data_IF_021415792427
#
_entry.id   IF_021415792427
#
_cell.length_a   1.000
_cell.length_b   1.000
_cell.length_c   1.000
_cell.angle_alpha   90.00
_cell.angle_beta   90.00
_cell.angle_gamma   90.00
#
_symmetry.space_group_name_H-M   'P 1'
#
loop_
_entity.id
_entity.type
_entity.pdbx_description
1 polymer ?
#
# COMPACT_ATOMS: atom_id res chain seq x y z
N UNK A 1 -0.30 -11.02 -6.39
CA UNK A 1 0.03 -11.22 -5.10
C UNK A 1 -1.73 -11.13 -4.96
N UNK A 2 -1.24 -11.71 -3.24
CA UNK A 2 -2.64 -11.48 -2.36
C UNK A 2 -2.97 -10.24 -0.91
N UNK A 3 -3.93 -10.16 -0.36
CA UNK A 3 -3.57 -9.25 0.59
C UNK A 3 -5.18 -9.82 1.50
N UNK A 4 -4.54 -10.16 2.57
CA UNK A 4 -5.35 -10.55 4.13
C UNK A 4 -5.86 -9.66 4.80
N UNK A 5 -5.50 -8.45 4.92
CA UNK A 5 -6.04 -7.42 6.00
C UNK A 5 -5.82 -7.65 7.13
N UNK A 6 -5.23 -8.17 7.75
CA UNK A 6 -4.71 -9.01 8.93
C UNK A 6 -5.72 -10.27 9.67
N UNK A 7 -6.54 -10.44 8.83
CA UNK A 7 -7.87 -11.20 8.78
C UNK A 7 -7.20 -12.40 9.74
N UNK A 8 -6.16 -13.00 9.93
CA UNK A 8 -6.31 -14.44 10.41
C UNK A 8 -5.36 -14.68 11.10
N UNK A 9 -5.18 -15.70 12.08
CA UNK A 9 -4.44 -16.21 12.86
C UNK A 9 -2.90 -17.09 12.40
N UNK A 10 -2.03 -17.27 13.13
CA UNK A 10 -1.07 -17.81 11.85
C UNK A 10 -1.30 -19.17 11.52
N UNK A 11 -1.75 -19.67 12.12
CA UNK A 11 -2.45 -22.01 11.58
C UNK A 11 -3.31 -21.30 10.57
N UNK A 12 -4.52 -20.04 10.44
CA UNK A 12 -5.48 -20.42 9.29
C UNK A 12 -4.82 -19.34 8.35
N UNK A 13 -3.71 -18.64 8.54
CA UNK A 13 -3.07 -18.14 7.35
C UNK A 13 -2.36 -19.06 6.59
N UNK A 14 -1.47 -19.93 6.99
CA UNK A 14 -0.92 -21.13 6.85
C UNK A 14 -2.14 -21.89 5.70
N UNK A 15 -3.15 -22.13 6.75
CA UNK A 15 -4.23 -23.42 5.80
C UNK A 15 -4.69 -22.95 4.53
N UNK A 16 -5.21 -21.73 4.49
CA UNK A 16 -5.85 -20.36 3.39
C UNK A 16 -4.63 -20.33 2.61
N UNK A 17 -3.43 -20.20 2.73
CA UNK A 17 -2.53 -19.74 1.77
C UNK A 17 -2.02 -21.41 0.86
N UNK A 18 -2.38 -22.04 1.94
CA UNK A 18 -2.22 -23.43 1.00
C UNK A 18 -3.34 -24.19 0.43
N UNK A 19 -4.69 -23.48 -0.05
CA UNK A 19 -5.48 -23.81 -0.70
C UNK A 19 -5.18 -23.13 -1.70
N UNK A 20 -4.48 -21.59 -1.60
CA UNK A 20 -4.40 -20.99 -2.32
C UNK A 20 -3.02 -20.86 -3.14
N UNK A 21 -1.96 -21.83 -3.04
CA UNK A 21 -1.00 -21.83 -3.87
C UNK A 21 -1.10 -22.61 -5.13
N UNK A 22 -2.14 -22.95 -5.71
CA UNK A 22 -2.73 -23.50 -6.94
C UNK A 22 -2.09 -21.82 -8.09
N UNK A 23 -2.60 -20.94 -7.45
CA UNK A 23 -2.57 -19.51 -8.22
C UNK A 23 -1.54 -18.92 -8.37
N UNK A 24 -0.20 -19.36 -7.52
CA UNK A 24 1.46 -19.08 -7.54
C UNK A 24 1.59 -17.90 -6.86
N UNK A 25 0.62 -17.64 -6.43
CA UNK A 25 0.93 -15.58 -5.70
C UNK A 25 2.30 -15.84 -4.97
N UNK A 26 2.86 -14.69 -5.74
CA UNK A 26 4.30 -14.02 -5.65
C UNK A 26 4.18 -13.30 -3.76
N UNK A 27 3.73 -13.09 -3.04
CA UNK A 27 3.51 -13.23 -1.91
C UNK A 27 2.02 -13.07 -1.56
N UNK A 28 2.05 -13.28 -0.15
CA UNK A 28 0.44 -12.78 0.84
C UNK A 28 0.73 -11.99 1.71
N UNK A 29 0.27 -10.27 1.78
CA UNK A 29 0.30 -9.12 2.53
C UNK A 29 -0.56 -9.46 3.58
N UNK A 30 0.29 -8.91 4.76
CA UNK A 30 -0.47 -9.17 6.08
C UNK A 30 -1.10 -9.82 6.81
N UNK A 31 -0.76 -11.58 6.80
CA UNK A 31 -1.71 -12.46 6.87
C UNK A 31 -2.14 -11.96 7.99
N UNK A 32 -1.69 -11.83 9.60
CA UNK A 32 -1.66 -11.52 10.36
C UNK A 32 -2.24 -9.92 10.83
N UNK A 33 -2.14 -9.87 12.34
CA UNK A 33 -2.40 -8.74 13.17
C UNK A 33 -0.43 -7.64 12.83
N UNK A 34 -0.61 -6.53 12.45
CA UNK A 34 0.73 -6.10 11.83
C UNK A 34 1.90 -5.87 13.22
N UNK A 35 0.94 -6.13 14.65
CA UNK A 35 1.84 -6.08 15.22
C UNK A 35 2.70 -7.83 15.38
N UNK A 36 2.12 -9.06 15.13
CA UNK A 36 2.77 -9.75 15.49
C UNK A 36 3.35 -10.44 14.03
N UNK A 37 5.33 -9.71 14.66
CA UNK A 37 6.70 -10.07 14.04
C UNK A 37 6.50 -11.42 13.90
N UNK A 38 6.43 -12.24 15.35
CA UNK A 38 6.44 -13.66 15.25
C UNK A 38 5.82 -14.59 14.11
N UNK A 39 4.42 -14.22 14.56
CA UNK A 39 3.31 -14.34 13.40
C UNK A 39 3.35 -14.78 12.01
N UNK A 40 4.23 -13.22 11.75
CA UNK A 40 4.57 -13.08 10.31
C UNK A 40 5.96 -13.64 9.76
N UNK A 41 7.20 -14.29 10.95
CA UNK A 41 7.60 -14.68 10.51
C UNK A 41 7.80 -16.45 10.59
N UNK A 42 6.81 -16.55 11.19
CA UNK A 42 6.44 -18.14 11.65
C UNK A 42 5.45 -18.47 9.89
N UNK A 43 4.71 -17.76 9.81
CA UNK A 43 3.89 -17.87 8.52
C UNK A 43 4.70 -17.98 7.48
N UNK A 44 5.97 -16.77 7.28
CA UNK A 44 6.98 -16.94 6.33
C UNK A 44 7.46 -18.23 6.07
N UNK A 45 8.02 -19.04 7.07
CA UNK A 45 8.99 -20.19 7.44
C UNK A 45 7.90 -21.36 6.52
N UNK A 46 6.90 -21.52 7.14
CA UNK A 46 5.70 -22.56 6.62
C UNK A 46 5.14 -22.28 5.00
N UNK A 47 5.60 -21.05 4.69
CA UNK A 47 4.72 -20.60 2.90
C UNK A 47 6.34 -20.74 2.13
N UNK A 48 7.65 -20.32 2.44
CA UNK A 48 8.50 -20.78 1.27
C UNK A 48 8.44 -21.78 0.63
N UNK A 49 8.35 -22.99 1.00
CA UNK A 49 8.25 -24.31 0.43
C UNK A 49 7.26 -24.36 -0.86
N UNK A 50 6.17 -23.47 -0.86
CA UNK A 50 5.12 -23.26 -1.64
C UNK A 50 5.66 -21.97 -2.52
N UNK A 51 6.89 -21.53 -2.44
CA UNK A 51 7.64 -20.21 -3.28
C UNK A 51 6.56 -19.09 -3.48
N UNK A 52 5.55 -19.03 -1.58
CA UNK A 52 5.08 -17.99 -1.75
C UNK A 52 5.98 -17.13 -0.48
N UNK A 53 5.94 -15.56 -0.75
CA UNK A 53 7.22 -14.61 0.35
C UNK A 53 5.96 -13.75 0.89
N UNK A 54 5.89 -13.63 1.96
CA UNK A 54 4.90 -12.25 3.47
C UNK A 54 5.75 -11.00 3.20
N UNK A 55 4.74 -10.41 3.27
CA UNK A 55 4.70 -8.82 3.05
C UNK A 55 3.87 -8.08 4.20
N UNK A 56 4.24 -7.39 4.51
CA UNK A 56 3.04 -6.50 5.45
C UNK A 56 4.39 -4.67 5.95
N UNK A 57 3.69 -4.08 6.12
CA UNK A 57 4.11 -2.74 6.49
C UNK A 57 3.00 -1.54 6.68
N UNK A 58 1.89 -1.20 5.99
CA UNK A 58 1.44 -0.48 5.83
C UNK A 58 0.67 0.20 7.05
N UNK A 59 0.33 -0.61 7.88
CA UNK A 59 -0.45 -0.70 9.37
C UNK A 59 0.91 -0.62 10.24
N UNK A 60 1.69 -0.26 10.22
CA UNK A 60 3.61 -0.67 11.08
C UNK A 60 3.22 0.51 12.13
N UNK A 61 3.36 0.57 13.05
CA UNK A 61 3.33 1.71 14.05
C UNK A 61 4.52 2.63 14.16
N UNK A 62 5.94 0.96 14.30
CA UNK A 62 7.47 2.00 14.21
C UNK A 62 8.38 0.74 13.65
N UNK A 63 9.53 1.19 13.22
CA UNK A 63 10.78 0.25 13.14
C UNK A 63 10.90 -0.31 13.76
N UNK A 64 11.07 -1.89 13.40
CA UNK A 64 10.87 -3.33 14.01
C UNK A 64 12.73 -3.75 13.42
N UNK A 65 13.60 -4.23 14.02
CA UNK A 65 14.49 -4.82 13.90
C UNK A 65 14.61 -6.28 13.02
N UNK A 66 13.34 -7.22 12.61
CA UNK A 66 13.22 -7.65 11.89
C UNK A 66 13.62 -7.36 9.98
N UNK A 67 14.30 -7.66 9.32
CA UNK A 67 14.08 -7.44 8.34
C UNK A 67 12.35 -7.79 7.26
N UNK A 68 11.22 -7.13 7.37
CA UNK A 68 10.70 -7.34 6.60
C UNK A 68 10.16 -6.38 5.20
N UNK A 69 9.81 -7.00 4.09
CA UNK A 69 9.44 -6.16 3.00
C UNK A 69 8.43 -5.34 3.19
N UNK A 70 8.89 -3.84 3.45
CA UNK A 70 7.87 -2.59 4.02
C UNK A 70 7.37 -2.96 2.53
N UNK A 71 5.58 -2.80 2.88
CA UNK A 71 4.94 -2.09 2.09
C UNK A 71 4.70 -0.55 2.00
N UNK A 72 4.47 -0.23 0.79
CA UNK A 72 3.50 1.34 1.31
C UNK A 72 2.61 1.42 0.05
N UNK A 73 1.67 1.67 0.77
CA UNK A 73 0.60 1.96 -0.46
C UNK A 73 -0.95 2.22 0.15
N UNK A 74 -1.63 2.74 -0.49
CA UNK A 74 -3.34 3.09 0.27
C UNK A 74 -3.36 4.43 -1.05
N UNK A 75 -4.72 4.73 -0.75
CA UNK A 75 -5.93 5.47 -1.61
C UNK A 75 -4.90 7.04 -1.27
N UNK A 76 -4.43 7.76 -2.06
CA UNK A 76 -3.82 9.35 -1.83
C UNK A 76 -2.34 9.13 -1.51
N UNK A 77 -1.57 8.41 -1.52
CA UNK A 77 -0.59 7.77 -1.60
C UNK A 77 0.85 8.11 -1.98
N UNK A 78 0.28 6.98 -3.74
CA UNK A 78 1.25 7.16 -4.52
C UNK A 78 1.79 8.00 -4.96
N UNK A 79 1.45 9.45 -5.00
CA UNK A 79 1.48 11.05 -5.03
C UNK A 79 3.22 10.81 -4.52
N UNK A 80 3.40 10.66 -2.98
CA UNK A 80 4.32 10.27 -2.08
C UNK A 80 5.29 9.77 -2.45
N UNK A 81 4.66 8.72 -2.47
CA UNK A 81 5.62 7.29 -2.17
C UNK A 81 6.49 7.07 -3.22
N UNK A 82 5.97 7.40 -4.71
CA UNK A 82 6.97 7.33 -5.73
C UNK A 82 8.25 8.07 -5.65
N UNK A 83 8.60 9.31 -5.10
CA UNK A 83 9.39 10.13 -4.51
C UNK A 83 10.67 9.35 -3.52
N UNK A 84 9.95 8.63 -2.63
CA UNK A 84 10.85 7.23 -1.75
C UNK A 84 11.59 6.22 -2.46
N UNK A 85 10.51 5.77 -3.61
CA UNK A 85 11.13 4.20 -4.32
C UNK A 85 12.23 4.81 -5.07
N UNK A 86 11.80 6.17 -5.81
CA UNK A 86 13.08 6.51 -7.10
C UNK A 86 14.07 6.89 -6.20
N UNK A 87 13.82 8.09 -5.14
CA UNK A 87 15.06 7.74 -4.25
C UNK A 87 15.99 6.53 -3.84
N UNK A 88 15.19 5.61 -3.85
CA UNK A 88 15.55 4.34 -3.06
C UNK A 88 16.38 3.65 -4.31
N UNK A 89 15.98 3.38 -4.84
CA UNK A 89 16.49 2.75 -6.59
C UNK A 89 18.55 3.69 -6.73
N UNK A 90 17.93 4.99 -7.08
CA UNK A 90 19.24 6.21 -7.12
C UNK A 90 19.91 6.10 -6.80
N UNK A 91 19.90 5.79 -5.40
CA UNK A 91 20.88 6.52 -4.04
C UNK A 91 21.15 5.50 -2.92
N UNK A 92 20.22 4.51 -3.04
CA UNK A 92 20.33 3.60 -1.43
C UNK A 92 20.56 1.66 -2.21
N UNK A 93 19.59 1.69 -2.62
CA UNK A 93 19.00 0.15 -2.85
C UNK A 93 20.08 0.11 -4.66
N UNK A 94 20.07 0.70 -5.06
CA UNK A 94 20.82 0.68 -7.01
C UNK A 94 19.80 -0.51 -7.59
N UNK A 95 18.86 -1.01 -7.05
CA UNK A 95 18.49 -2.36 -7.72
C UNK A 95 16.73 -2.50 -7.67
N UNK A 96 16.52 -2.58 -9.00
CA UNK A 96 14.94 -3.31 -8.94
C UNK A 96 14.43 -4.79 -8.84
N UNK A 97 15.42 -5.27 -8.15
CA UNK A 97 15.57 -7.05 -8.37
C UNK A 97 14.46 -7.12 -6.56
N UNK A 98 13.03 -8.23 -6.81
CA UNK A 98 12.12 -8.01 -6.01
C UNK A 98 11.61 -6.92 -5.68
N UNK A 99 11.44 -5.50 -6.18
CA UNK A 99 10.84 -4.84 -5.95
C UNK A 99 9.55 -3.93 -6.96
N UNK A 100 8.40 -3.55 -6.07
CA UNK A 100 7.19 -2.83 -7.06
C UNK A 100 6.93 -1.96 -5.88
N UNK A 101 6.47 -0.80 -6.63
CA UNK A 101 5.18 -0.04 -5.74
C UNK A 101 4.21 0.31 -6.74
N UNK A 102 2.98 -0.39 -5.38
CA UNK A 102 1.62 -0.21 -5.56
C UNK A 102 1.14 1.23 -6.23
N UNK A 103 0.13 1.05 -6.99
CA UNK A 103 -0.86 1.71 -7.85
C UNK A 103 -1.97 1.37 -7.13
N UNK A 104 -3.12 2.35 -7.41
CA UNK A 104 -4.67 2.16 -7.44
C UNK A 104 -5.06 3.72 -7.86
N UNK A 105 -5.91 3.08 -9.29
CA UNK A 105 -6.39 4.50 -10.15
C UNK A 105 -7.71 5.33 -9.46
N UNK A 106 -7.23 5.84 -8.15
CA UNK A 106 -8.72 6.38 -7.63
C UNK A 106 -7.59 7.80 -7.14
N UNK A 107 -8.80 9.00 -6.95
CA UNK A 107 -8.44 10.29 -6.13
C UNK A 107 -7.43 11.38 -6.91
N UNK A 108 -6.35 10.67 -7.90
CA UNK A 108 -5.48 11.59 -8.61
C UNK A 108 -5.81 12.77 -9.18
N UNK A 109 -7.27 12.73 -9.82
CA UNK A 109 -8.00 14.57 -10.23
C UNK A 109 -8.08 15.87 -9.30
N UNK A 110 -7.86 15.25 -7.66
CA UNK A 110 -7.62 16.03 -6.65
C UNK A 110 -6.41 16.77 -6.73
N UNK A 111 -5.01 15.89 -6.60
CA UNK A 111 -3.57 16.42 -6.65
C UNK A 111 -3.16 17.40 -7.70
N UNK A 112 -2.45 18.33 -7.14
CA UNK A 112 -2.24 19.43 -8.83
C UNK A 112 -1.14 18.96 -9.17
N UNK A 113 -0.45 17.70 -8.80
CA UNK A 113 0.47 16.76 -9.60
C UNK A 113 0.57 15.25 -9.22
N UNK A 114 -0.66 15.14 -10.24
CA UNK A 114 -1.16 13.73 -10.11
C UNK A 114 0.24 13.28 -10.50
N UNK A 115 0.31 11.53 -10.33
CA UNK A 115 1.65 10.52 -10.13
C UNK A 115 1.00 10.43 -12.26
N UNK A 116 2.24 10.39 -13.17
CA UNK A 116 2.28 9.59 -14.45
C UNK A 116 2.59 8.17 -14.70
N UNK A 117 1.50 7.50 -14.86
CA UNK A 117 2.17 6.18 -15.30
C UNK A 117 2.29 5.58 -16.63
N UNK A 118 3.22 5.63 -17.23
CA UNK A 118 3.51 5.07 -18.25
C UNK A 118 3.95 3.79 -18.80
N UNK A 119 3.69 2.65 -19.28
CA UNK A 119 3.56 1.43 -19.46
C UNK A 119 4.01 0.36 -18.07
N UNK A 120 2.85 0.91 -17.17
CA UNK A 120 2.96 0.43 -15.90
C UNK A 120 4.01 1.03 -15.04
N UNK A 121 4.78 1.47 -15.09
CA UNK A 121 5.65 2.55 -14.73
C UNK A 121 5.17 3.66 -14.32
N UNK A 122 5.95 3.83 -12.75
CA UNK A 122 5.99 5.62 -12.25
C UNK A 122 6.93 6.30 -13.02
N UNK A 123 6.69 7.20 -13.53
CA UNK A 123 7.63 8.39 -14.49
C UNK A 123 7.74 9.39 -13.25
N UNK A 124 9.25 9.68 -13.21
CA UNK A 124 9.96 10.50 -11.82
C UNK A 124 9.13 11.93 -12.19
N UNK A 125 8.75 12.29 -11.03
CA UNK A 125 8.38 14.06 -10.86
C UNK A 125 9.02 14.92 -11.25
N UNK A 126 8.56 15.64 -12.02
CA UNK A 126 9.12 17.47 -12.75
C UNK A 126 9.25 18.43 -11.64
N UNK A 127 7.90 18.50 -11.25
CA UNK A 127 7.68 19.82 -10.50
C UNK A 127 8.44 19.97 -9.27
N UNK A 128 8.88 20.82 -8.74
CA UNK A 128 9.47 20.95 -7.07
C UNK A 128 7.93 20.44 -5.96
N UNK A 129 8.83 19.96 -4.97
CA UNK A 129 7.65 19.94 -3.47
C UNK A 129 7.79 18.19 -3.99
N UNK A 130 7.33 18.14 -3.04
CA UNK A 130 6.64 16.15 -2.60
C UNK A 130 5.13 15.79 -2.65
N UNK A 131 4.94 16.59 -4.16
CA UNK A 131 3.84 16.12 -5.03
C UNK A 131 2.05 16.16 -3.62
N UNK A 132 2.36 16.61 -2.45
CA UNK A 132 1.17 16.69 -1.52
C UNK A 132 0.44 17.49 -1.82
N UNK A 133 0.22 18.91 -3.13
CA UNK A 133 -0.71 20.05 -2.76
C UNK A 133 -2.07 19.30 -3.58
N UNK A 134 -2.24 19.31 -2.56
CA UNK A 134 -4.32 18.98 -3.26
C UNK A 134 -5.22 20.57 -3.87
N UNK A 135 -6.03 20.56 -4.79
CA UNK A 135 -6.55 21.38 -5.27
C UNK A 135 -7.22 21.88 -4.39
N UNK A 136 -7.07 23.24 -3.98
CA UNK A 136 -7.79 23.89 -3.41
C UNK A 136 -9.66 23.83 -3.60
N UNK A 137 -9.74 23.60 -4.47
CA UNK A 137 -11.98 23.61 -4.78
C UNK A 137 -11.77 22.01 -4.40
N UNK A 138 -10.95 20.95 -4.63
CA UNK A 138 -11.29 19.18 -3.93
C UNK A 138 -11.31 19.24 -2.80
N UNK A 139 -10.13 20.31 -2.10
CA UNK A 139 -10.38 20.30 -0.12
C UNK A 139 -11.86 20.98 0.27
N UNK A 140 -12.35 21.99 -0.24
CA UNK A 140 -12.94 22.42 0.23
C UNK A 140 -14.57 21.64 -0.15
N UNK A 141 -14.58 21.37 -1.28
CA UNK A 141 -15.58 20.64 -1.79
C UNK A 141 -15.80 19.23 -0.75
N UNK A 142 -14.91 18.38 -0.52
CA UNK A 142 -14.75 17.18 0.24
C UNK A 142 -14.05 17.26 1.52
N UNK A 143 -14.09 18.33 2.94
CA UNK A 143 -13.73 19.12 3.48
C UNK A 143 -14.48 18.29 4.39
N UNK A 144 -14.84 17.23 5.42
CA UNK A 144 -15.68 16.73 6.57
C UNK A 144 -15.69 17.97 7.34
N UNK A 145 -17.22 18.19 8.27
CA UNK A 145 -17.92 17.90 7.91
C UNK A 145 -19.17 18.79 7.00
N UNK A 146 -18.07 19.83 6.91
CA UNK A 146 -19.27 21.48 5.93
C UNK A 146 -18.90 21.24 4.83
N UNK A 147 -18.07 20.72 4.10
CA UNK A 147 -18.15 20.35 2.98
C UNK A 147 -19.60 20.29 2.03
N UNK A 148 -19.56 20.51 0.65
CA UNK A 148 -20.56 20.33 -0.47
C UNK A 148 -20.82 18.70 -0.55
N UNK A 149 -19.81 17.75 -0.51
CA UNK A 149 -20.45 16.78 -0.57
C UNK A 149 -20.92 15.84 0.06
N UNK A 150 -20.04 16.28 1.57
CA UNK A 150 -21.22 15.74 3.12
C UNK A 150 -21.85 16.40 3.17
N UNK A 151 -22.73 17.89 3.54
CA UNK A 151 -23.33 18.51 3.50
C UNK A 151 -24.71 17.61 2.77
N UNK A 152 -24.75 17.04 1.56
CA UNK A 152 -25.59 16.57 0.66
C UNK A 152 -25.88 15.06 1.30
N UNK A 153 -24.74 13.81 1.72
CA UNK A 153 -24.79 12.54 1.93
C UNK A 153 -25.39 12.57 3.71
N UNK A 154 -25.11 13.82 4.27
CA UNK A 154 -25.56 13.65 5.67
C UNK A 154 -26.74 14.08 5.71
N UNK A 155 -27.51 15.42 4.75
CA UNK A 155 -28.64 15.20 4.64
C UNK A 155 -29.55 14.41 3.79
N UNK A 156 -28.97 13.11 3.38
CA UNK A 156 -29.87 12.30 2.37
C UNK A 156 -29.55 11.07 3.53
N UNK A 157 -28.71 10.69 4.51
CA UNK A 157 -29.31 9.93 5.61
C UNK A 157 -30.09 10.72 7.01
N UNK A 158 -30.41 11.29 7.26
CA UNK A 158 -31.24 12.45 7.77
C UNK A 158 -32.60 11.73 7.64
N UNK A 159 -33.21 11.43 6.00
CA UNK A 159 -34.63 10.81 5.61
C UNK A 159 -34.52 9.62 5.55
#
# INVERSE_FOLDING_TARGET
>A
MMDANQRWDVPEAVEWMSKLAEFKPLWIEEPTSPDDILGHATTSEALAPLGIGVATGEQQPAFISVPVCPHAGGVGLCELVQHLIIFDFISVSASLTNRMCEYVDHLHEHFKYPVIIKNASYMPPKEAGYSTEMKEESVKKHQYPDGEVWKKLLAAQGN
#
